data_IF_487836013496
#
_entry.id   IF_487836013496
#
_cell.length_a   1.000
_cell.length_b   1.000
_cell.length_c   1.000
_cell.angle_alpha   90.00
_cell.angle_beta   90.00
_cell.angle_gamma   90.00
#
_symmetry.space_group_name_H-M   'P 1'
#
loop_
_entity.id
_entity.type
_entity.pdbx_description
1 polymer ?
#
# COMPACT_ATOMS: atom_id res chain seq x y z
N UNK A 1 1.62 -10.58 18.02
CA UNK A 1 2.13 -9.94 18.99
C UNK A 1 0.94 -8.67 18.53
N UNK A 2 0.43 -7.76 19.87
CA UNK A 2 -0.43 -6.24 19.74
C UNK A 2 -0.25 -5.31 19.09
N UNK A 3 -0.55 -4.48 17.98
CA UNK A 3 -0.52 -2.93 17.73
C UNK A 3 -0.57 -2.31 18.68
N UNK A 4 -0.14 -0.93 18.42
CA UNK A 4 -0.47 0.84 19.38
C UNK A 4 -0.78 1.69 18.03
N UNK A 5 -2.26 2.14 18.97
CA UNK A 5 -2.44 3.06 17.76
C UNK A 5 -1.58 4.57 17.68
N UNK A 6 -1.40 4.90 16.86
CA UNK A 6 -0.35 6.44 16.43
C UNK A 6 -1.14 7.08 15.22
N UNK A 7 -1.76 8.76 16.10
CA UNK A 7 -2.11 9.18 15.19
C UNK A 7 -1.02 10.48 14.56
N UNK A 8 -0.75 10.48 13.74
CA UNK A 8 -0.28 11.56 13.04
C UNK A 8 -1.40 12.80 11.92
N UNK A 9 -1.14 13.98 12.47
CA UNK A 9 -1.85 14.82 12.16
C UNK A 9 -1.31 15.84 10.70
N UNK A 10 -1.71 16.11 9.60
CA UNK A 10 -0.86 16.51 8.37
C UNK A 10 -2.17 17.85 7.23
N UNK A 11 -2.13 19.20 7.43
CA UNK A 11 -2.62 19.97 7.20
C UNK A 11 -4.39 19.79 7.43
N UNK A 12 -4.61 19.59 8.48
CA UNK A 12 -6.29 19.02 8.91
C UNK A 12 -6.50 17.68 8.81
N UNK A 13 -5.54 16.76 8.34
CA UNK A 13 -5.85 15.47 8.11
C UNK A 13 -5.67 14.52 9.12
N UNK A 14 -6.36 13.75 9.85
CA UNK A 14 -5.73 12.81 11.11
C UNK A 14 -5.70 11.81 10.00
N UNK A 15 -4.25 10.99 10.06
CA UNK A 15 -4.36 9.86 9.51
C UNK A 15 -3.78 8.56 10.87
N UNK A 16 -3.93 7.61 10.76
CA UNK A 16 -3.82 5.91 11.59
C UNK A 16 -3.13 5.33 11.52
N UNK A 17 -2.22 5.08 12.66
CA UNK A 17 -1.06 3.98 12.07
C UNK A 17 -1.10 2.70 13.18
N UNK A 18 -1.16 1.40 12.43
CA UNK A 18 -0.79 0.63 13.51
C UNK A 18 0.63 0.47 13.63
N UNK A 19 1.46 0.59 15.13
CA UNK A 19 2.79 0.22 15.27
C UNK A 19 2.91 -0.84 16.18
N UNK A 20 3.49 -1.75 15.72
CA UNK A 20 3.85 -3.23 16.54
C UNK A 20 4.89 -3.03 17.11
N UNK A 21 5.87 -1.37 17.23
CA UNK A 21 7.16 -1.46 17.99
C UNK A 21 8.70 -2.19 17.51
N UNK A 22 9.34 -2.51 18.12
CA UNK A 22 10.34 -3.17 17.62
C UNK A 22 11.76 -1.94 17.55
N UNK A 23 12.67 -2.65 18.25
CA UNK A 23 14.14 -2.08 18.14
C UNK A 23 14.90 -1.78 16.87
N UNK A 24 14.70 -2.95 15.75
CA UNK A 24 15.40 -2.70 14.82
C UNK A 24 15.07 -1.49 14.00
N UNK A 25 15.58 -1.62 12.33
CA UNK A 25 15.28 -0.62 11.25
C UNK A 25 13.53 -0.31 11.20
N UNK A 26 13.16 0.42 10.74
CA UNK A 26 11.61 0.99 10.40
C UNK A 26 11.11 0.19 9.16
N UNK A 27 10.15 -0.48 9.05
CA UNK A 27 9.40 -0.67 8.23
C UNK A 27 8.21 0.43 8.13
N UNK A 28 7.78 1.48 7.25
CA UNK A 28 6.30 1.73 6.90
C UNK A 28 6.20 0.76 5.53
N UNK A 29 4.52 0.67 6.01
CA UNK A 29 3.61 -0.26 5.29
C UNK A 29 2.63 0.52 4.71
N UNK A 30 2.43 0.37 3.54
CA UNK A 30 1.54 1.24 2.58
C UNK A 30 0.71 0.39 1.43
N UNK A 31 -0.97 0.32 2.08
CA UNK A 31 -2.01 -0.61 1.58
C UNK A 31 -1.96 0.14 -0.06
N UNK A 32 -3.11 -0.89 -0.58
CA UNK A 32 -3.56 -0.17 -1.51
C UNK A 32 -4.86 0.71 -1.80
N UNK A 33 -5.88 0.71 -3.20
CA UNK A 33 -6.20 1.83 -3.32
C UNK A 33 -8.10 0.66 -2.18
N UNK A 34 -8.62 1.55 -1.43
CA UNK A 34 -9.54 0.94 -0.37
C UNK A 34 -9.03 -0.35 0.41
N UNK A 35 -7.74 -0.08 0.65
CA UNK A 35 -7.50 -0.76 1.66
C UNK A 35 -7.16 -0.43 2.98
N UNK A 36 -6.27 -0.69 3.76
CA UNK A 36 -6.06 -0.37 5.15
C UNK A 36 -4.95 -0.82 5.78
N UNK A 37 -4.47 -0.75 7.08
CA UNK A 37 -3.68 -0.88 7.84
C UNK A 37 -3.52 -2.59 8.13
N UNK A 38 -4.71 -3.00 8.67
CA UNK A 38 -4.86 -4.26 9.05
C UNK A 38 -4.53 -5.27 7.91
N UNK A 39 -4.46 -5.51 6.32
CA UNK A 39 -3.67 -5.95 5.47
C UNK A 39 -2.56 -6.34 5.71
N UNK A 40 -1.91 -5.32 6.35
CA UNK A 40 -0.21 -5.91 7.06
C UNK A 40 -0.16 -6.85 8.67
N UNK A 41 -1.00 -7.18 8.91
CA UNK A 41 -1.23 -8.04 10.08
C UNK A 41 -0.60 -9.65 10.10
N UNK A 42 -0.61 -9.79 8.99
CA UNK A 42 -0.01 -11.21 9.03
C UNK A 42 1.86 -11.26 8.64
N UNK A 43 1.57 -10.22 7.81
CA UNK A 43 3.07 -10.00 7.70
C UNK A 43 3.68 -8.69 9.28
N UNK A 44 3.09 -8.14 9.89
CA UNK A 44 3.70 -6.83 10.55
C UNK A 44 4.07 -7.85 11.78
N UNK A 45 3.91 -8.83 12.11
CA UNK A 45 3.61 -9.72 13.42
C UNK A 45 5.06 -10.44 13.33
N UNK A 46 5.28 -11.02 12.61
CA UNK A 46 6.47 -12.29 12.42
C UNK A 46 7.70 -10.36 12.14
N UNK A 47 7.49 -9.67 10.98
CA UNK A 47 8.66 -8.76 10.69
C UNK A 47 9.05 -7.80 12.43
N UNK A 48 8.00 -7.32 13.21
CA UNK A 48 8.39 -6.75 14.44
C UNK A 48 9.34 -7.37 15.40
N UNK A 49 9.41 -8.80 15.22
CA UNK A 49 10.82 -9.56 15.59
C UNK A 49 12.26 -8.85 15.59
N UNK A 50 12.33 -8.58 14.44
CA UNK A 50 13.44 -7.87 13.74
C UNK A 50 13.37 -6.50 13.78
N UNK A 51 12.20 -5.76 13.33
CA UNK A 51 11.96 -4.46 12.73
C UNK A 51 11.10 -3.73 13.90
N UNK A 52 11.18 -2.21 13.70
CA UNK A 52 9.97 -1.77 13.93
C UNK A 52 9.40 -1.76 12.91
N UNK A 53 7.75 -2.26 12.86
CA UNK A 53 6.69 -2.21 12.01
C UNK A 53 5.91 -1.10 12.38
N UNK A 54 5.43 -0.06 11.49
CA UNK A 54 4.61 0.85 11.26
C UNK A 54 3.93 0.50 10.25
N UNK A 55 2.22 0.49 9.85
CA UNK A 55 1.28 0.54 9.11
C UNK A 55 0.29 1.34 9.04
N UNK A 56 0.30 2.36 7.68
CA UNK A 56 -0.33 3.11 8.26
C UNK A 56 -2.04 3.22 7.43
N UNK A 57 -2.91 4.14 7.76
CA UNK A 57 -4.00 3.82 7.30
C UNK A 57 -4.10 5.03 6.23
N UNK A 58 -3.95 5.15 4.95
CA UNK A 58 -3.46 5.97 4.20
C UNK A 58 -5.19 7.03 4.23
N UNK A 59 -4.50 8.70 3.93
CA UNK A 59 -5.76 9.53 3.70
C UNK A 59 -7.00 9.23 2.67
N UNK A 60 -8.45 9.29 2.96
CA UNK A 60 -9.27 8.54 2.47
C UNK A 60 -9.70 7.41 3.41
N UNK A 61 -9.17 6.67 3.81
CA UNK A 61 -9.43 5.50 4.13
C UNK A 61 -8.98 4.91 5.30
N UNK A 62 -9.42 3.54 5.94
CA UNK A 62 -9.38 2.79 7.20
C UNK A 62 -10.19 3.57 8.27
N UNK A 63 -9.26 4.24 9.14
CA UNK A 63 -9.32 4.68 10.11
C UNK A 63 -9.01 6.40 10.62
N UNK A 64 -8.17 6.69 9.09
CA UNK A 64 -7.74 8.19 8.77
C UNK A 64 -9.21 8.24 8.31
N UNK A 65 -8.71 10.06 8.01
CA UNK A 65 -10.31 10.90 8.08
C UNK A 65 -10.61 10.50 6.70
N UNK A 66 -11.88 10.29 6.56
CA UNK A 66 -12.85 9.75 4.88
C UNK A 66 -12.78 10.72 3.99
N UNK A 67 -12.79 11.96 4.44
CA UNK A 67 -12.65 13.13 3.02
C UNK A 67 -11.50 14.28 3.52
N UNK A 68 -10.38 13.74 3.17
CA UNK A 68 -9.35 14.53 2.90
C UNK A 68 -9.90 15.83 1.46
N UNK A 69 -9.61 17.23 2.08
CA UNK A 69 -9.14 18.02 0.52
C UNK A 69 -8.66 17.76 -0.33
N UNK A 70 -7.91 17.50 -0.36
CA UNK A 70 -6.54 16.98 -1.27
C UNK A 70 -6.03 15.12 -1.06
N UNK A 71 -5.93 14.85 -2.55
CA UNK A 71 -6.14 13.52 -2.87
C UNK A 71 -4.62 12.92 -3.90
N UNK A 72 -3.86 14.17 -4.26
CA UNK A 72 -3.22 14.37 -5.12
C UNK A 72 -1.99 13.11 -4.28
N UNK A 73 -0.98 12.97 -5.51
CA UNK A 73 0.23 11.71 -5.40
C UNK A 73 0.87 12.57 -4.48
N UNK A 74 0.98 14.26 -4.85
CA UNK A 74 1.58 14.78 -3.55
C UNK A 74 1.38 14.69 -2.37
N UNK A 75 0.16 14.71 -2.12
CA UNK A 75 -0.36 14.51 -0.34
C UNK A 75 -0.27 13.34 0.20
N UNK A 76 0.07 12.32 -0.77
CA UNK A 76 0.26 10.77 -0.18
C UNK A 76 1.36 10.81 0.35
N UNK A 77 2.64 11.25 -0.59
CA UNK A 77 3.77 11.33 -0.42
C UNK A 77 4.28 12.47 0.81
N UNK A 78 3.64 13.35 1.14
CA UNK A 78 3.84 14.25 1.89
C UNK A 78 3.67 13.36 3.37
N UNK A 79 2.21 12.50 3.04
CA UNK A 79 1.57 12.21 4.55
C UNK A 79 2.70 11.02 5.18
N UNK A 80 3.55 10.18 3.93
CA UNK A 80 5.06 9.38 4.62
C UNK A 80 5.73 9.74 5.00
N UNK A 81 5.89 11.42 5.00
CA UNK A 81 7.01 11.90 5.32
C UNK A 81 6.45 12.75 6.63
N UNK A 82 5.56 13.24 6.87
CA UNK A 82 4.90 13.73 8.03
C UNK A 82 4.85 12.18 9.19
N UNK A 83 4.85 11.23 8.78
CA UNK A 83 4.27 9.91 9.77
C UNK A 83 5.94 9.67 10.03
N UNK A 84 7.17 9.70 9.37
CA UNK A 84 8.13 9.24 9.79
C UNK A 84 8.36 10.51 10.81
N UNK A 85 8.11 11.88 10.62
CA UNK A 85 8.98 12.89 11.40
C UNK A 85 8.19 12.68 12.88
N UNK A 86 6.74 12.69 12.46
CA UNK A 86 6.01 12.82 13.87
C UNK A 86 5.69 11.69 15.09
N UNK A 87 6.56 10.50 14.47
CA UNK A 87 6.79 9.40 14.71
C UNK A 87 8.13 9.19 15.41
N UNK A 88 9.05 9.85 14.67
CA UNK A 88 10.25 10.01 15.06
C UNK A 88 11.41 8.96 14.40
N UNK A 89 10.94 8.67 12.69
CA UNK A 89 11.31 7.55 12.03
C UNK A 89 12.30 8.46 11.40
N UNK A 90 13.94 7.05 11.34
CA UNK A 90 15.22 7.46 10.36
C UNK A 90 14.85 6.89 9.39
N UNK A 91 15.41 7.18 8.47
CA UNK A 91 15.70 6.51 7.32
C UNK A 91 14.48 5.16 7.03
N UNK A 92 13.88 4.88 6.76
CA UNK A 92 12.67 4.18 6.77
C UNK A 92 12.99 2.73 5.69
N UNK A 93 12.69 1.75 5.72
CA UNK A 93 12.43 0.94 4.37
C UNK A 93 10.87 1.29 4.44
N UNK A 94 10.52 1.78 3.33
CA UNK A 94 9.28 1.55 2.23
C UNK A 94 8.74 0.04 1.85
N UNK A 95 8.01 -0.24 2.33
CA UNK A 95 6.34 -0.97 1.70
C UNK A 95 5.56 -1.10 0.91
N UNK A 96 5.10 -1.24 -0.21
CA UNK A 96 3.91 -0.28 -0.46
C UNK A 96 3.09 -1.52 -1.52
N UNK A 97 1.69 -1.37 -1.76
CA UNK A 97 1.20 -2.47 -2.39
C UNK A 97 0.16 -1.82 -3.46
N UNK A 98 0.13 -1.92 -4.36
CA UNK A 98 -0.61 -1.02 -5.60
C UNK A 98 -0.50 0.50 -5.26
N UNK A 99 -1.74 1.25 -5.03
CA UNK A 99 -1.83 2.44 -4.91
C UNK A 99 -0.40 3.07 -3.65
N UNK A 100 -0.50 2.42 -2.75
CA UNK A 100 0.48 2.78 -1.83
C UNK A 100 2.26 2.22 -2.32
N UNK A 101 1.98 1.21 -3.04
CA UNK A 101 3.77 0.74 -3.75
C UNK A 101 4.20 2.17 -4.70
N UNK A 102 2.54 2.96 -5.65
CA UNK A 102 3.15 4.32 -6.19
C UNK A 102 3.87 5.38 -5.26
N UNK A 103 3.15 5.29 -4.29
CA UNK A 103 3.32 6.40 -3.04
C UNK A 103 4.40 5.93 -2.19
N UNK A 104 4.93 5.06 -2.05
CA UNK A 104 6.03 4.51 -1.89
C UNK A 104 7.29 4.91 -3.02
N UNK A 105 7.25 4.55 -4.08
CA UNK A 105 8.29 4.88 -5.50
C UNK A 105 8.46 6.78 -5.16
N UNK A 106 7.15 7.71 -5.11
CA UNK A 106 7.48 8.73 -5.29
C UNK A 106 8.26 9.36 -4.28
N UNK A 107 8.00 8.38 -3.08
CA UNK A 107 8.82 9.16 -1.78
C UNK A 107 10.21 8.78 -1.84
N UNK A 108 10.74 7.38 -2.38
CA UNK A 108 11.56 7.13 -2.25
C UNK A 108 13.01 7.97 -3.55
N UNK A 109 12.03 8.79 -4.42
CA UNK A 109 12.26 9.22 -5.44
C UNK A 109 12.56 11.11 -5.08
N UNK A 110 11.52 11.24 -4.07
CA UNK A 110 11.79 12.95 -3.62
C UNK A 110 12.13 12.99 -2.32
N UNK A 111 12.66 12.49 -1.69
CA UNK A 111 13.31 12.14 -0.30
C UNK A 111 14.09 10.99 -0.09
N UNK A 112 14.86 11.05 -0.99
CA UNK A 112 15.77 9.54 -0.85
C UNK A 112 16.73 9.57 0.65
N UNK A 113 16.77 10.82 1.11
CA UNK A 113 17.56 10.67 2.68
C UNK A 113 16.85 9.98 3.70
N UNK A 114 15.19 9.86 3.43
CA UNK A 114 14.10 9.29 4.24
C UNK A 114 14.34 7.82 4.17
N UNK A 115 14.58 7.23 2.50
CA UNK A 115 14.24 6.13 2.32
C UNK A 115 15.49 5.29 2.08
N UNK A 116 16.00 4.55 3.27
CA UNK A 116 17.08 3.56 2.77
C UNK A 116 16.51 2.42 1.69
N UNK A 117 15.37 1.69 1.74
CA UNK A 117 15.18 0.69 0.70
C UNK A 117 13.88 0.77 0.62
N UNK A 118 13.06 0.23 -0.86
CA UNK A 118 12.08 0.25 -1.23
C UNK A 118 11.50 -1.19 -1.67
N UNK A 119 10.63 -1.47 -1.07
CA UNK A 119 9.92 -2.56 -1.23
C UNK A 119 8.20 -2.36 -2.37
N UNK A 120 8.43 -2.64 -3.45
CA UNK A 120 6.95 -2.17 -4.43
C UNK A 120 6.64 -3.57 -4.43
N UNK A 121 5.24 -3.81 -4.21
CA UNK A 121 4.33 -4.76 -4.26
C UNK A 121 3.20 -4.63 -5.41
N UNK A 122 3.16 -5.27 -6.28
CA UNK A 122 1.86 -5.04 -7.57
C UNK A 122 1.94 -3.51 -8.23
N UNK A 123 3.12 -2.92 -8.19
CA UNK A 123 2.79 -1.30 -8.59
C UNK A 123 3.47 -0.93 -9.92
N UNK A 124 3.18 -0.56 -10.45
CA UNK A 124 4.03 0.75 -11.42
C UNK A 124 3.96 2.30 -11.35
N UNK A 125 4.34 2.84 -12.34
CA UNK A 125 4.65 4.15 -12.06
C UNK A 125 3.64 5.19 -12.59
N UNK A 126 2.10 4.59 -12.93
CA UNK A 126 1.13 5.31 -13.33
C UNK A 126 1.70 5.20 -15.44
N UNK A 127 0.91 6.06 -15.92
CA UNK A 127 0.61 6.75 -17.15
C UNK A 127 -0.40 6.75 -17.69
N UNK A 128 -0.63 7.43 -18.60
CA UNK A 128 -1.90 8.18 -19.35
C UNK A 128 -2.75 6.88 -19.38
N UNK A 129 -3.91 6.36 -18.91
CA UNK A 129 -4.95 5.99 -19.13
C UNK A 129 -6.59 6.38 -18.01
N UNK A 130 -7.15 7.71 -18.97
CA UNK A 130 -8.30 8.73 -18.99
C UNK A 130 -9.25 7.92 -18.23
N UNK A 131 -9.12 6.18 -18.61
CA UNK A 131 -10.38 5.38 -18.53
C UNK A 131 -10.48 4.88 -16.84
N UNK A 132 -8.81 4.76 -16.72
CA UNK A 132 -9.00 4.32 -15.49
C UNK A 132 -9.74 4.77 -14.03
N UNK A 133 -10.43 6.20 -14.05
CA UNK A 133 -11.15 6.38 -12.51
C UNK A 133 -12.42 5.94 -13.07
N UNK A 134 -12.80 5.96 -14.54
CA UNK A 134 -14.08 4.97 -14.49
C UNK A 134 -14.64 4.01 -14.45
N UNK A 135 -13.15 3.05 -14.82
CA UNK A 135 -13.01 1.50 -14.35
C UNK A 135 -13.33 1.52 -12.73
N UNK A 136 -12.56 2.24 -12.01
CA UNK A 136 -12.48 2.17 -10.80
C UNK A 136 -13.81 2.54 -10.15
N UNK A 137 -14.79 3.42 -10.96
CA UNK A 137 -16.02 3.58 -10.15
C UNK A 137 -16.98 2.47 -10.52
N UNK A 138 -17.02 1.99 -11.97
CA UNK A 138 -18.16 0.59 -12.49
C UNK A 138 -17.43 -0.25 -11.18
N UNK A 139 -16.45 -0.61 -10.73
CA UNK A 139 -15.58 -1.42 -9.72
C UNK A 139 -16.26 -1.30 -8.44
N UNK A 140 -16.34 0.27 -7.84
CA UNK A 140 -17.34 0.52 -6.66
C UNK A 140 -18.57 -0.02 -6.94
N UNK A 141 -19.31 0.52 -7.85
CA UNK A 141 -20.96 0.21 -8.24
C UNK A 141 -21.31 -0.97 -8.27
N UNK A 142 -20.31 -1.54 -8.11
CA UNK A 142 -20.75 -3.62 -8.52
C UNK A 142 -20.55 -4.13 -6.81
N UNK A 143 -20.42 -3.34 -5.83
CA UNK A 143 -20.02 -3.64 -4.48
C UNK A 143 -21.54 -3.29 -3.96
N UNK A 144 -22.16 -4.58 -3.52
CA UNK A 144 -23.63 -4.72 -2.99
C UNK A 144 -23.18 -3.64 -1.40
N UNK A 145 -22.54 -2.53 -1.24
CA UNK A 145 -22.27 -2.26 -0.16
C UNK A 145 -23.56 -1.00 0.52
N UNK A 146 -24.13 -1.45 1.74
CA UNK A 146 -23.52 -2.01 2.68
C UNK A 146 -23.77 -3.57 2.70
N UNK A 147 -22.53 -4.33 3.20
CA UNK A 147 -22.80 -5.82 2.95
C UNK A 147 -23.76 -6.38 3.86
N UNK A 148 -25.11 -7.29 4.32
CA UNK A 148 -25.67 -7.64 5.41
C UNK A 148 -24.89 -8.35 5.99
N UNK A 149 -24.06 -8.87 6.09
CA UNK A 149 -22.92 -9.40 7.12
C UNK A 149 -21.81 -9.58 6.50
N UNK A 150 -19.90 -9.27 7.56
CA UNK A 150 -19.25 -10.10 7.18
C UNK A 150 -18.82 -11.10 6.56
N UNK A 151 -19.59 -11.98 6.53
CA UNK A 151 -19.32 -13.30 5.92
C UNK A 151 -20.12 -13.01 4.44
N UNK A 152 -21.04 -12.32 3.90
CA UNK A 152 -21.17 -11.69 2.57
C UNK A 152 -20.46 -11.31 2.28
N UNK A 153 -19.71 -10.02 2.87
CA UNK A 153 -18.30 -9.10 2.45
C UNK A 153 -17.23 -10.19 1.84
N UNK A 154 -16.72 -11.25 2.94
CA UNK A 154 -15.99 -12.09 2.37
C UNK A 154 -16.39 -13.03 1.21
N UNK A 155 -17.20 -13.15 0.98
CA UNK A 155 -17.71 -14.29 0.10
C UNK A 155 -17.56 -13.20 -0.95
N UNK A 156 -18.27 -12.23 -1.19
CA UNK A 156 -18.54 -11.18 -2.78
C UNK A 156 -16.88 -10.65 -2.92
N UNK A 157 -15.79 -10.98 -1.75
CA UNK A 157 -14.34 -10.44 -2.24
C UNK A 157 -13.33 -11.76 -2.63
N UNK A 158 -13.99 -13.09 -2.99
CA UNK A 158 -13.38 -13.73 -3.58
C UNK A 158 -13.28 -14.91 -2.24
N UNK A 159 -13.37 -14.91 -1.06
CA UNK A 159 -13.23 -15.75 -0.24
C UNK A 159 -11.58 -15.98 0.58
N UNK A 160 -11.92 -16.85 1.25
CA UNK A 160 -10.19 -17.14 1.80
C UNK A 160 -9.95 -15.99 2.43
N UNK A 161 -8.29 -15.79 2.30
CA UNK A 161 -7.55 -14.68 2.90
C UNK A 161 -8.07 -13.57 2.59
N UNK A 162 -7.62 -13.57 0.99
CA UNK A 162 -8.14 -11.76 0.23
C UNK A 162 -9.20 -11.67 0.95
N UNK A 163 -10.51 -12.55 1.02
CA UNK A 163 -11.98 -12.36 1.29
C UNK A 163 -11.65 -11.35 2.35
N UNK A 164 -11.53 -12.19 3.63
CA UNK A 164 -11.00 -12.29 4.98
C UNK A 164 -9.69 -10.59 5.29
N UNK A 165 -9.06 -10.10 4.43
CA UNK A 165 -8.27 -9.03 4.70
C UNK A 165 -8.98 -8.06 4.16
N UNK A 166 -10.12 -8.59 2.87
CA UNK A 166 -10.79 -6.80 2.55
C UNK A 166 -12.12 -6.79 3.45
N UNK A 167 -13.04 -7.65 4.04
CA UNK A 167 -13.83 -7.41 4.96
C UNK A 167 -13.60 -6.81 6.30
N UNK A 168 -12.06 -7.28 6.34
CA UNK A 168 -11.50 -6.98 7.71
C UNK A 168 -11.36 -4.90 7.35
N UNK A 169 -11.41 -4.75 6.35
CA UNK A 169 -11.61 -3.14 5.97
C UNK A 169 -13.10 -2.34 6.35
N UNK A 170 -13.81 -3.55 6.57
CA UNK A 170 -15.24 -2.61 6.50
C UNK A 170 -15.76 -2.35 8.08
N UNK A 171 -16.49 -1.54 8.25
CA UNK A 171 -17.14 -1.07 9.42
C UNK A 171 -18.40 -1.87 9.58
N UNK A 172 -18.41 -2.09 11.08
CA UNK A 172 -20.17 -2.70 11.21
C UNK A 172 -21.03 -1.26 11.91
N UNK A 173 -21.85 -1.01 10.97
CA UNK A 173 -23.07 0.06 11.10
C UNK A 173 -24.55 -0.33 11.29
N UNK A 174 -25.10 -0.32 12.58
CA UNK A 174 -26.38 -1.07 12.81
C UNK A 174 -26.79 -2.24 12.31
N UNK A 175 -26.01 -2.93 12.32
CA UNK A 175 -26.06 -4.94 11.53
C UNK A 175 -25.74 -4.91 10.25
N UNK A 176 -24.90 -3.61 9.50
CA UNK A 176 -24.24 -4.01 7.97
C UNK A 176 -23.20 -3.66 8.08
N UNK A 177 -22.36 -4.42 7.26
CA UNK A 177 -20.90 -3.61 6.99
C UNK A 177 -20.67 -2.75 5.73
N UNK A 178 -20.22 -1.46 5.80
CA UNK A 178 -19.58 -0.64 5.36
C UNK A 178 -18.29 -0.24 4.61
N UNK A 179 -17.83 0.13 3.81
CA UNK A 179 -16.80 0.39 3.19
C UNK A 179 -16.52 2.01 4.14
N UNK A 180 -15.41 1.82 4.43
CA UNK A 180 -14.43 2.99 5.51
C UNK A 180 -13.44 3.65 4.69
N UNK A 181 -14.08 4.08 3.66
CA UNK A 181 -13.52 5.05 2.42
C UNK A 181 -14.77 5.65 1.92
N UNK A 182 -14.74 7.14 0.59
CA UNK A 182 -15.98 7.39 -0.21
C UNK A 182 -15.10 7.14 -1.11
N UNK A 183 -16.23 6.96 -1.94
CA UNK A 183 -15.97 6.11 -4.05
C UNK A 183 -15.36 7.17 -4.45
N UNK A 184 -16.10 8.48 -4.25
CA UNK A 184 -15.67 9.85 -5.00
C UNK A 184 -14.07 10.43 -4.69
N UNK A 185 -13.99 9.97 -3.58
CA UNK A 185 -12.59 10.35 -2.61
C UNK A 185 -11.45 8.97 -3.68
N UNK A 186 -11.83 8.00 -3.28
CA UNK A 186 -11.42 6.78 -3.95
C UNK A 186 -10.43 7.02 -6.14
N UNK A 187 -12.05 7.55 -6.48
CA UNK A 187 -11.56 7.66 -7.42
C UNK A 187 -10.86 9.30 -7.98
N UNK A 188 -11.04 9.98 -7.65
CA UNK A 188 -10.23 11.52 -7.19
C UNK A 188 -8.81 10.83 -7.27
N UNK A 189 -8.38 9.90 -5.79
CA UNK A 189 -7.04 9.52 -5.33
C UNK A 189 -6.54 8.78 -6.71
N UNK A 190 -7.06 8.07 -7.89
CA UNK A 190 -6.03 7.70 -8.61
C UNK A 190 -5.96 8.56 -10.11
N UNK A 191 -7.06 9.53 -10.13
CA UNK A 191 -6.85 10.39 -11.26
C UNK A 191 -5.95 10.98 -11.69
N UNK A 192 -5.10 11.58 -10.79
CA UNK A 192 -3.14 11.68 -11.03
C UNK A 192 -2.73 11.06 -11.86
N UNK A 193 -2.24 9.65 -11.36
CA UNK A 193 -1.62 8.65 -11.68
C UNK A 193 -1.94 8.27 -13.33
N UNK A 194 -3.48 8.31 -13.73
CA UNK A 194 -3.69 8.05 -14.83
C UNK A 194 -3.61 8.77 -15.59
N UNK A 195 -3.50 10.24 -15.56
CA UNK A 195 -3.26 11.62 -15.89
C UNK A 195 -1.80 11.77 -16.16
N UNK A 196 -1.08 10.97 -15.62
CA UNK A 196 0.94 11.85 -15.63
C UNK A 196 1.43 10.16 -15.65
N UNK A 197 2.65 10.35 -16.27
CA UNK A 197 3.44 9.00 -15.96
C UNK A 197 4.44 9.47 -15.01
N UNK A 198 4.51 8.84 -13.97
CA UNK A 198 5.85 9.01 -13.05
C UNK A 198 6.95 8.23 -13.12
N UNK A 199 7.62 7.71 -14.61
CA UNK A 199 8.49 7.11 -15.27
C UNK A 199 9.75 7.77 -14.37
N UNK A 200 9.93 9.03 -14.45
CA UNK A 200 11.02 9.86 -14.36
C UNK A 200 11.49 9.68 -12.68
N UNK A 201 9.99 9.44 -11.67
CA UNK A 201 10.29 9.02 -10.45
C UNK A 201 11.38 8.19 -10.19
N UNK A 202 11.10 6.80 -11.09
CA UNK A 202 10.98 5.78 -10.85
C UNK A 202 12.72 5.94 -11.24
N UNK A 203 13.22 6.16 -12.55
CA UNK A 203 14.53 6.12 -12.38
C UNK A 203 15.20 7.16 -11.45
N UNK A 204 14.71 8.17 -10.75
CA UNK A 204 15.44 8.64 -9.27
C UNK A 204 15.31 8.59 -8.22
N UNK A 205 15.13 6.80 -8.34
CA UNK A 205 15.18 6.10 -6.99
C UNK A 205 16.28 5.39 -7.03
N UNK A 206 17.35 5.88 -5.52
CA UNK A 206 18.56 5.49 -5.45
C UNK A 206 19.13 4.18 -4.87
N UNK A 207 17.18 3.89 -3.74
CA UNK A 207 18.47 3.30 -2.82
C UNK A 207 17.65 1.97 -3.68
N UNK A 208 18.15 0.58 -2.60
CA UNK A 208 18.09 -0.78 -3.38
C UNK A 208 16.58 -1.35 -2.81
N UNK A 209 16.04 -1.59 -4.14
CA UNK A 209 14.36 -1.82 -4.00
C UNK A 209 13.95 -3.83 -4.41
N UNK A 210 13.75 -4.07 -3.71
CA UNK A 210 12.62 -5.22 -4.19
C UNK A 210 11.44 -4.84 -5.00
N UNK A 211 11.41 -5.22 -6.10
CA UNK A 211 9.98 -5.20 -6.98
C UNK A 211 8.95 -6.93 -7.19
N UNK A 212 8.09 -7.12 -6.95
CA UNK A 212 7.29 -7.66 -6.58
C UNK A 212 6.25 -8.21 -7.10
N UNK A 213 6.21 -9.29 -8.52
CA UNK A 213 5.25 -9.27 -9.12
C UNK A 213 4.59 -10.59 -8.63
N UNK A 214 2.75 -10.28 -9.23
CA UNK A 214 2.03 -11.61 -8.99
C UNK A 214 2.38 -12.50 -10.69
N UNK A 215 2.00 -13.57 -10.11
CA UNK A 215 2.27 -14.77 -11.45
C UNK A 215 0.67 -14.14 -12.55
N UNK A 216 0.18 -13.63 -11.85
CA UNK A 216 -1.35 -13.14 -12.32
C UNK A 216 -1.29 -11.73 -12.19
N UNK A 217 -0.47 -10.88 -12.62
CA UNK A 217 -0.61 -9.22 -12.50
C UNK A 217 -1.33 -8.80 -13.19
N UNK A 218 -2.14 -7.80 -12.82
CA UNK A 218 -2.41 -6.65 -13.85
C UNK A 218 -1.42 -5.87 -14.22
N UNK A 219 -0.86 -5.32 -13.56
CA UNK A 219 0.47 -4.89 -14.47
C UNK A 219 0.83 -5.29 -15.77
N UNK A 220 0.48 -4.95 -17.16
CA UNK A 220 0.73 -5.51 -18.10
C UNK A 220 1.85 -5.55 -18.55
N UNK A 221 2.65 -6.77 -19.60
CA UNK A 221 3.88 -7.25 -19.49
C UNK A 221 4.89 -5.87 -20.49
N UNK A 222 4.03 -4.59 -20.99
CA UNK A 222 4.72 -3.77 -21.61
C UNK A 222 4.74 -2.86 -20.57
N UNK A 223 4.47 -3.05 -19.64
CA UNK A 223 4.54 -1.88 -18.55
C UNK A 223 5.55 -2.14 -17.95
N UNK A 224 5.83 -3.64 -17.53
CA UNK A 224 7.01 -4.37 -16.77
C UNK A 224 8.24 -3.97 -17.28
N UNK A 225 8.30 -4.17 -18.74
CA UNK A 225 9.43 -3.92 -19.20
C UNK A 225 9.87 -2.73 -19.23
N UNK A 226 8.73 -1.49 -19.01
CA UNK A 226 9.12 -0.38 -19.61
C UNK A 226 9.79 -0.11 -17.97
N UNK A 227 9.51 -0.59 -16.60
CA UNK A 227 9.97 -0.08 -16.10
C UNK A 227 11.20 -1.07 -15.60
N UNK A 228 11.52 -2.37 -16.04
CA UNK A 228 12.73 -2.93 -16.36
C UNK A 228 13.85 -2.05 -17.07
N UNK A 229 13.30 -1.81 -18.05
CA UNK A 229 14.20 -0.30 -19.33
C UNK A 229 14.80 0.79 -18.30
N UNK A 230 13.91 1.27 -17.75
CA UNK A 230 14.14 2.74 -17.12
C UNK A 230 14.93 2.21 -15.98
N UNK A 231 14.99 1.81 -15.42
CA UNK A 231 15.42 1.27 -13.64
C UNK A 231 15.26 -0.27 -13.20
N UNK A 232 16.50 -1.01 -13.64
CA UNK A 232 16.37 -2.17 -13.09
C UNK A 232 16.37 -2.65 -11.63
N UNK A 233 15.55 -2.70 -10.75
CA UNK A 233 15.61 -3.11 -9.17
C UNK A 233 16.74 -4.41 -8.80
N UNK A 234 17.21 -3.93 -7.67
CA UNK A 234 17.54 -4.40 -7.04
C UNK A 234 17.68 -6.27 -7.13
N UNK A 235 16.51 -6.54 -6.88
CA UNK A 235 15.70 -7.48 -6.79
C UNK A 235 14.26 -7.48 -7.73
N UNK A 236 14.25 -8.44 -8.27
CA UNK A 236 13.04 -8.60 -8.92
C UNK A 236 12.60 -10.01 -8.96
N UNK A 237 11.08 -10.18 -8.52
CA UNK A 237 10.32 -11.65 -7.89
C UNK A 237 8.92 -11.83 -8.67
N UNK A 238 8.32 -13.10 -9.40
CA UNK A 238 6.98 -13.10 -9.98
C UNK A 238 6.49 -14.15 -9.00
N UNK A 239 5.68 -13.96 -8.31
CA UNK A 239 5.59 -14.62 -7.11
C UNK A 239 4.23 -15.73 -7.47
N UNK A 240 4.43 -16.99 -7.13
CA UNK A 240 3.18 -18.07 -8.24
C UNK A 240 2.09 -18.32 -7.47
N UNK A 241 1.43 -18.36 -7.87
CA UNK A 241 -0.33 -18.42 -7.41
C UNK A 241 -0.72 -17.82 -7.10
N UNK A 242 -0.78 -16.63 -7.07
CA UNK A 242 -1.09 -15.22 -6.84
C UNK A 242 -1.53 -14.25 -8.14
N UNK A 243 -2.34 -13.28 -7.33
CA UNK A 243 -2.99 -11.69 -7.84
C UNK A 243 -2.28 -10.82 -7.58
N UNK A 244 -3.37 -9.87 -7.67
CA UNK A 244 -2.90 -8.61 -7.00
C UNK A 244 -2.78 -8.96 -5.87
N UNK A 245 -3.27 -9.17 -4.52
CA UNK A 245 -3.27 -9.07 -3.08
C UNK A 245 -2.39 -10.34 -2.95
N UNK A 246 -1.17 -10.55 -3.55
CA UNK A 246 -0.25 -11.57 -3.12
C UNK A 246 0.17 -11.45 -1.65
N UNK A 247 0.24 -10.24 -0.80
CA UNK A 247 0.67 -10.25 0.25
C UNK A 247 -0.37 -10.88 1.29
N UNK A 248 -1.54 -10.57 0.85
CA UNK A 248 -2.90 -11.60 1.83
C UNK A 248 -3.06 -12.90 1.54
N UNK A 249 -2.48 -13.17 -0.23
CA UNK A 249 -2.63 -14.45 -0.46
C UNK A 249 -1.55 -15.50 0.21
N UNK A 250 -0.30 -14.83 0.14
CA UNK A 250 0.75 -15.72 -0.14
C UNK A 250 1.41 -14.92 0.90
N UNK A 251 1.40 -14.43 2.05
CA UNK A 251 2.16 -13.53 3.25
C UNK A 251 3.69 -14.22 3.73
N UNK A 252 3.69 -15.84 4.52
CA UNK A 252 4.94 -16.05 4.39
C UNK A 252 5.78 -15.77 3.31
N UNK A 253 5.59 -16.21 2.01
CA UNK A 253 6.47 -16.05 1.02
C UNK A 253 6.67 -14.06 0.87
N UNK A 254 5.80 -13.83 0.86
CA UNK A 254 6.06 -12.24 1.11
C UNK A 254 6.81 -11.67 2.68
N UNK A 255 6.78 -12.13 3.29
CA UNK A 255 7.25 -12.01 4.60
C UNK A 255 9.20 -12.86 4.27
N UNK A 256 9.09 -13.60 4.10
CA UNK A 256 10.18 -14.37 3.65
C UNK A 256 11.30 -13.93 2.47
N UNK A 257 10.54 -12.87 0.93
CA UNK A 257 11.24 -12.67 0.29
C UNK A 257 11.55 -10.69 1.14
N UNK A 258 10.62 -10.20 1.92
CA UNK A 258 11.42 -9.07 2.33
C UNK A 258 12.43 -9.38 3.51
N UNK A 259 12.30 -10.33 3.85
CA UNK A 259 13.14 -10.49 5.41
C UNK A 259 14.69 -11.03 4.52
N UNK A 260 14.95 -11.49 3.11
CA UNK A 260 15.98 -12.10 2.79
C UNK A 260 16.29 -10.91 1.91
N UNK A 261 15.57 -9.85 1.53
CA UNK A 261 16.31 -8.61 0.95
C UNK A 261 16.93 -7.72 1.63
N UNK A 262 16.37 -7.56 2.86
CA UNK A 262 16.91 -7.00 3.38
C UNK A 262 17.82 -7.42 4.33
N UNK A 263 18.19 -8.20 4.62
CA UNK A 263 19.07 -8.77 5.01
C UNK A 263 20.50 -9.16 4.11
N UNK A 264 20.60 -8.84 2.74
CA UNK A 264 21.00 -8.99 1.73
C UNK A 264 21.55 -7.18 1.75
N UNK A 265 20.67 -6.16 2.03
CA UNK A 265 21.15 -4.70 1.78
C UNK A 265 21.29 -3.97 2.86
N UNK A 266 21.29 -4.94 3.97
CA UNK A 266 21.75 -4.70 5.54
C UNK A 266 23.54 -4.87 5.62
N UNK A 267 23.98 -5.48 5.09
CA UNK A 267 25.32 -6.13 4.98
C UNK A 267 26.53 -5.26 4.19
#
# INVERSE_FOLDING_TARGET
MTWTERVVEREGVRLVCRDWGGDGPTLVLLHGLAGHAGEWDALAGPLSSAYRVVAVDQRGQGASDRFPSDVSRDAFVEDVVAVADQLGLERVVLVGQSMGGHAAILTAARHPELVRALVVIEADVGGPDPEWPTHIRRWFDSWPAPFASRDAAVQFFGGGAIGMGWADGLEERGGQWWPRFDQDVMVQSVADAARHSFAHEWERVTCPTLLMLAQSSFISPARVDELMRRRVPTMSVSVRETRHDLHLEQPDIVYGLIAHFLADVSA
#
